data_IF_009184391126
#
_entry.id   IF_009184391126
#
_cell.length_a   1.000
_cell.length_b   1.000
_cell.length_c   1.000
_cell.angle_alpha   90.00
_cell.angle_beta   90.00
_cell.angle_gamma   90.00
#
_symmetry.space_group_name_H-M   'P 1'
#
loop_
_entity.id
_entity.type
_entity.pdbx_description
1 polymer ?
#
# COMPACT_ATOMS: atom_id res chain seq x y z
N UNK A 1 -14.07 -2.76 -0.41
CA UNK A 1 -13.92 -1.31 -1.21
C UNK A 1 -12.05 -1.55 -1.17
N UNK A 2 -11.74 -1.93 -2.45
CA UNK A 2 -10.17 -1.81 -2.85
C UNK A 2 -9.67 -0.72 -1.99
N UNK A 3 -8.40 -0.98 -1.73
CA UNK A 3 -7.00 0.20 -1.41
C UNK A 3 -6.48 -0.22 -2.32
N UNK A 4 -5.26 0.89 -1.92
CA UNK A 4 -4.24 0.49 -3.03
C UNK A 4 -3.13 0.75 -1.76
N UNK A 5 -2.12 -0.62 -1.27
CA UNK A 5 -1.16 -0.22 -0.16
C UNK A 5 -0.40 -0.91 -0.98
N UNK A 6 1.36 -1.05 -1.20
CA UNK A 6 2.90 -1.37 -1.60
C UNK A 6 3.51 -0.52 -1.14
N UNK A 7 4.20 -1.17 -0.29
CA UNK A 7 5.66 -0.64 0.01
C UNK A 7 7.33 -1.51 -0.03
N UNK A 8 7.99 -0.47 -0.11
CA UNK A 8 8.73 -1.91 -0.57
C UNK A 8 9.97 -1.28 0.89
N UNK A 9 10.97 -2.28 0.74
CA UNK A 9 11.77 -2.51 1.78
C UNK A 9 12.86 -3.16 1.54
N UNK A 10 14.58 -2.88 1.94
CA UNK A 10 15.53 -4.05 2.10
C UNK A 10 15.17 -5.01 3.51
N UNK A 11 15.77 -6.08 3.05
CA UNK A 11 16.49 -7.37 3.79
C UNK A 11 17.92 -7.06 4.04
N UNK A 12 18.74 -6.32 4.42
CA UNK A 12 20.27 -6.47 4.66
C UNK A 12 20.78 -6.72 5.92
N UNK A 13 21.90 -7.24 5.66
CA UNK A 13 22.74 -7.41 6.76
C UNK A 13 23.01 -6.06 7.92
N UNK A 14 23.36 -5.08 7.33
CA UNK A 14 23.93 -3.76 8.25
C UNK A 14 22.31 -3.71 9.30
N UNK A 15 21.28 -4.05 9.36
CA UNK A 15 20.27 -4.04 9.96
C UNK A 15 19.93 -4.83 11.42
N UNK A 16 21.05 -5.54 11.15
CA UNK A 16 20.71 -7.10 11.70
C UNK A 16 19.53 -7.96 11.04
N UNK A 17 19.15 -7.98 9.67
CA UNK A 17 18.06 -8.78 9.30
C UNK A 17 18.93 -9.93 8.72
N UNK A 18 18.39 -11.33 8.76
CA UNK A 18 18.69 -12.53 8.23
C UNK A 18 17.85 -12.61 6.80
N UNK A 19 18.02 -12.92 6.01
CA UNK A 19 17.36 -13.52 4.64
C UNK A 19 16.34 -14.56 4.72
N UNK A 20 17.22 -16.03 5.49
CA UNK A 20 16.38 -16.89 6.20
C UNK A 20 15.28 -16.81 7.22
N UNK A 21 15.49 -15.69 8.72
CA UNK A 21 14.67 -15.76 9.00
C UNK A 21 13.67 -15.07 8.76
N UNK A 22 14.00 -14.01 7.59
CA UNK A 22 13.00 -13.28 7.10
C UNK A 22 11.61 -14.31 6.37
N UNK A 23 12.69 -14.83 5.11
CA UNK A 23 11.61 -15.98 5.00
C UNK A 23 10.79 -16.90 5.51
N UNK A 24 11.48 -17.57 6.70
CA UNK A 24 10.89 -18.50 7.48
C UNK A 24 9.68 -17.41 8.19
N UNK A 25 9.60 -16.50 8.32
CA UNK A 25 8.62 -15.69 9.29
C UNK A 25 7.53 -15.46 8.19
N UNK A 26 7.90 -14.99 6.99
CA UNK A 26 6.87 -14.89 5.89
C UNK A 26 5.89 -16.09 5.10
N UNK A 27 6.70 -17.45 5.08
CA UNK A 27 6.29 -18.70 4.82
C UNK A 27 5.67 -19.35 6.11
N UNK A 28 6.22 -18.92 7.04
CA UNK A 28 5.84 -20.17 8.20
C UNK A 28 6.48 -21.37 7.92
N UNK A 29 7.69 -21.40 7.33
CA UNK A 29 8.45 -22.67 7.25
C UNK A 29 9.16 -22.72 8.21
N UNK A 30 9.85 -23.86 8.42
CA UNK A 30 10.63 -24.66 8.91
C UNK A 30 12.27 -24.30 8.40
N UNK A 31 12.93 -23.24 8.43
CA UNK A 31 14.25 -23.21 7.28
C UNK A 31 15.56 -22.98 8.35
N UNK A 32 16.47 -24.00 8.09
CA UNK A 32 17.69 -24.03 8.27
C UNK A 32 18.71 -22.75 8.13
N UNK A 33 19.25 -22.13 8.77
CA UNK A 33 20.05 -20.76 8.58
C UNK A 33 21.56 -21.47 8.60
N UNK A 34 22.15 -22.05 7.25
CA UNK A 34 23.43 -22.13 7.59
C UNK A 34 24.70 -21.30 8.24
N UNK A 35 24.48 -19.98 7.85
CA UNK A 35 25.65 -19.13 8.67
C UNK A 35 25.99 -19.18 10.66
N UNK A 36 24.26 -18.84 10.78
CA UNK A 36 23.71 -19.38 12.24
C UNK A 36 24.24 -20.62 12.74
N UNK A 37 23.70 -21.97 11.50
CA UNK A 37 23.62 -23.04 12.11
C UNK A 37 22.76 -23.12 12.67
N UNK A 38 21.45 -22.57 12.96
CA UNK A 38 20.27 -23.02 13.63
C UNK A 38 18.94 -22.88 12.83
N UNK A 39 17.61 -23.29 13.24
CA UNK A 39 16.60 -23.40 12.39
C UNK A 39 15.83 -21.87 12.62
N UNK A 40 15.18 -21.60 12.34
CA UNK A 40 14.12 -20.51 12.72
C UNK A 40 13.14 -20.92 12.01
N UNK A 41 11.55 -20.78 12.62
CA UNK A 41 10.69 -21.26 12.95
C UNK A 41 9.84 -20.33 13.55
N UNK A 42 8.62 -19.77 12.54
CA UNK A 42 7.99 -18.71 13.40
C UNK A 42 6.16 -19.31 13.25
N UNK A 43 5.21 -20.06 14.31
CA UNK A 43 4.83 -20.50 14.34
C UNK A 43 2.82 -19.57 13.88
N UNK A 44 1.98 -20.28 13.16
CA UNK A 44 1.32 -19.37 12.17
C UNK A 44 -0.05 -20.16 12.82
N UNK A 45 -1.44 -19.34 13.11
CA UNK A 45 -2.54 -19.98 13.28
C UNK A 45 -2.83 -20.34 11.82
N UNK A 46 -3.14 -19.18 11.16
CA UNK A 46 -3.28 -19.81 9.91
C UNK A 46 -1.55 -19.81 8.76
N UNK A 47 -1.49 -20.84 8.14
CA UNK A 47 -0.84 -21.09 7.20
C UNK A 47 -0.82 -20.36 5.80
N UNK A 48 0.51 -19.19 5.68
CA UNK A 48 0.59 -18.46 4.34
C UNK A 48 0.04 -19.41 3.18
N UNK A 49 0.08 -18.80 2.26
CA UNK A 49 0.46 -19.99 0.95
C UNK A 49 1.43 -19.19 0.40
N UNK A 50 1.67 -20.05 0.16
CA UNK A 50 3.42 -20.03 -0.47
C UNK A 50 4.24 -20.33 -1.42
N UNK A 51 5.11 -19.42 -2.16
CA UNK A 51 5.16 -20.14 -3.45
C UNK A 51 6.91 -19.23 -4.09
N UNK A 52 7.35 -20.20 -4.95
CA UNK A 52 8.72 -19.50 -5.47
C UNK A 52 8.30 -18.84 -7.05
N UNK A 53 9.18 -18.07 -7.63
CA UNK A 53 9.11 -18.05 -9.02
C UNK A 53 10.18 -17.82 -9.42
N UNK A 54 10.79 -18.54 -10.71
CA UNK A 54 11.91 -18.54 -11.02
C UNK A 54 12.33 -18.09 -12.52
N UNK A 55 13.31 -17.07 -12.84
CA UNK A 55 13.62 -16.97 -14.28
C UNK A 55 13.57 -18.32 -15.17
N UNK A 56 13.95 -18.35 -16.13
CA UNK A 56 14.05 -19.37 -17.03
C UNK A 56 15.47 -19.67 -17.07
N UNK A 57 16.58 -18.76 -16.57
CA UNK A 57 17.73 -19.38 -16.43
C UNK A 57 18.20 -19.87 -14.95
N UNK A 58 17.46 -19.70 -14.21
CA UNK A 58 17.66 -19.96 -12.60
C UNK A 58 18.23 -21.51 -12.40
N UNK A 59 19.00 -21.98 -11.55
CA UNK A 59 19.27 -23.30 -11.40
C UNK A 59 17.76 -24.11 -10.33
N UNK A 60 17.83 -25.16 -10.40
CA UNK A 60 16.61 -26.18 -10.37
C UNK A 60 16.63 -25.92 -8.50
N UNK A 61 17.87 -25.72 -7.75
CA UNK A 61 18.02 -24.93 -6.24
C UNK A 61 17.27 -23.83 -6.42
N UNK A 62 17.04 -22.84 -6.86
CA UNK A 62 16.13 -21.69 -6.78
C UNK A 62 15.17 -21.50 -6.67
N UNK A 63 14.26 -22.71 -6.67
CA UNK A 63 12.76 -23.01 -6.47
C UNK A 63 12.78 -23.65 -4.46
N UNK A 64 14.21 -23.91 -4.23
CA UNK A 64 14.04 -24.34 -2.51
C UNK A 64 14.42 -23.21 -1.74
N UNK A 65 13.56 -22.84 -0.99
CA UNK A 65 13.60 -21.55 -0.33
C UNK A 65 14.75 -21.40 0.85
N UNK A 66 15.24 -22.46 1.16
CA UNK A 66 15.95 -22.36 2.16
C UNK A 66 17.59 -22.27 1.43
N UNK A 67 17.38 -23.36 -0.05
CA UNK A 67 18.58 -23.13 -0.71
C UNK A 67 18.64 -21.93 -1.24
N UNK A 68 17.92 -21.06 -1.34
CA UNK A 68 17.85 -20.28 -2.41
C UNK A 68 18.44 -18.97 -1.07
N UNK A 69 17.90 -18.46 0.24
CA UNK A 69 18.18 -17.60 0.98
C UNK A 69 19.86 -17.68 1.26
N UNK A 70 19.68 -18.96 1.86
CA UNK A 70 21.25 -19.66 2.32
C UNK A 70 22.68 -19.28 1.18
N UNK A 71 22.42 -19.39 -0.36
CA UNK A 71 23.13 -19.27 -1.61
C UNK A 71 23.13 -17.61 -1.54
N UNK A 72 21.52 -16.83 -1.16
CA UNK A 72 22.09 -14.80 -1.29
C UNK A 72 22.86 -14.48 -0.17
N UNK A 73 22.80 -15.28 0.91
CA UNK A 73 23.30 -14.84 2.06
C UNK A 73 24.57 -15.13 1.95
N UNK A 74 25.11 -16.34 1.63
CA UNK A 74 26.34 -17.03 0.97
C UNK A 74 27.34 -16.55 0.28
N UNK A 75 26.83 -15.49 -0.92
CA UNK A 75 27.33 -14.95 -2.14
C UNK A 75 27.16 -13.04 -1.27
N UNK A 76 26.36 -12.43 -0.33
CA UNK A 76 26.52 -11.19 -0.43
C UNK A 76 26.64 -11.08 1.16
N UNK A 77 29.06 -11.56 1.83
CA UNK A 77 28.93 -11.26 2.88
C UNK A 77 29.24 -10.13 3.14
N UNK A 78 29.14 -9.51 2.79
CA UNK A 78 29.26 -7.79 3.56
C UNK A 78 28.79 -7.11 4.62
N UNK A 79 29.09 -7.10 5.54
CA UNK A 79 28.39 -6.11 7.04
C UNK A 79 27.62 -5.29 6.14
N UNK A 80 27.32 -4.53 5.21
CA UNK A 80 26.17 -3.65 4.58
C UNK A 80 25.74 -4.49 3.24
N UNK A 81 25.55 -5.77 3.38
CA UNK A 81 25.00 -6.22 2.06
C UNK A 81 23.56 -6.09 2.18
N UNK A 82 22.62 -6.00 0.86
CA UNK A 82 21.09 -6.08 0.86
C UNK A 82 21.16 -7.31 0.67
N UNK A 83 19.97 -8.42 0.99
CA UNK A 83 20.37 -9.68 0.86
C UNK A 83 19.02 -10.01 -0.06
N UNK A 84 17.83 -9.04 -0.51
CA UNK A 84 16.84 -9.29 -1.01
C UNK A 84 15.96 -7.68 -0.82
N UNK A 85 15.41 -7.32 -1.84
CA UNK A 85 14.12 -6.33 -2.02
C UNK A 85 13.17 -7.20 -1.23
N UNK A 86 12.01 -6.12 -1.00
CA UNK A 86 10.32 -6.68 -0.47
C UNK A 86 9.65 -6.06 -0.61
N UNK A 87 8.53 -6.52 -0.84
CA UNK A 87 7.66 -5.91 -0.79
C UNK A 87 6.10 -6.29 -0.34
N UNK A 88 5.45 -5.37 0.18
CA UNK A 88 4.28 -6.16 0.88
C UNK A 88 3.04 -5.17 0.27
N UNK A 89 1.75 -5.78 -0.41
CA UNK A 89 1.06 -5.24 -1.08
C UNK A 89 -0.35 -5.91 -0.60
N UNK A 90 -1.39 -4.99 -0.42
CA UNK A 90 -2.96 -5.26 -0.30
C UNK A 90 -3.22 -6.33 -1.39
N UNK A 91 -4.04 -7.16 -1.04
CA UNK A 91 -5.11 -7.61 -2.17
C UNK A 91 -6.41 -7.42 -2.03
N UNK A 92 -7.12 -6.87 -3.48
CA UNK A 92 -8.52 -6.80 -3.51
C UNK A 92 -9.70 -8.20 -2.43
N UNK A 93 -10.41 -7.29 -1.75
CA UNK A 93 -11.18 -8.35 -1.17
C UNK A 93 -12.24 -8.76 -1.94
N UNK A 94 -12.78 -8.11 -2.93
CA UNK A 94 -13.93 -8.07 -3.83
C UNK A 94 -13.08 -9.41 -4.94
N UNK A 95 -12.39 -9.95 -5.11
CA UNK A 95 -11.62 -10.82 -5.68
C UNK A 95 -11.71 -12.53 -4.73
N UNK A 96 -12.10 -13.59 -5.44
CA UNK A 96 -11.77 -14.45 -4.28
C UNK A 96 -10.62 -14.89 -4.57
N UNK A 97 -10.36 -15.98 -3.35
CA UNK A 97 -9.10 -16.08 -3.29
C UNK A 97 -7.60 -16.91 -4.62
N UNK A 98 -8.49 -17.61 -5.28
CA UNK A 98 -7.76 -18.34 -6.24
C UNK A 98 -7.76 -16.93 -7.23
N UNK A 99 -8.24 -15.75 -7.68
CA UNK A 99 -8.33 -14.58 -8.39
C UNK A 99 -7.50 -13.76 -7.64
N UNK A 100 -7.12 -13.54 -6.84
CA UNK A 100 -5.79 -12.92 -6.16
C UNK A 100 -4.37 -13.64 -6.14
N UNK A 101 -4.50 -14.48 -6.26
CA UNK A 101 -2.91 -15.40 -6.02
C UNK A 101 -2.79 -15.35 -7.67
N UNK A 102 -3.71 -15.32 -8.79
CA UNK A 102 -3.51 -15.61 -10.19
C UNK A 102 -3.03 -13.95 -10.78
N UNK A 103 -3.99 -12.76 -10.64
CA UNK A 103 -3.62 -11.31 -10.09
C UNK A 103 -1.83 -11.11 -9.46
N UNK A 104 -1.64 -11.65 -8.49
CA UNK A 104 -0.46 -11.63 -7.83
C UNK A 104 0.69 -12.25 -8.59
N UNK A 105 0.12 -13.96 -9.08
CA UNK A 105 1.24 -14.31 -10.08
C UNK A 105 1.74 -14.01 -10.73
N UNK A 106 0.69 -12.96 -11.66
CA UNK A 106 0.91 -12.91 -12.96
C UNK A 106 1.77 -11.39 -12.84
N UNK A 107 1.03 -10.45 -12.05
CA UNK A 107 1.75 -9.24 -11.74
C UNK A 107 3.63 -9.76 -10.92
N UNK A 108 3.71 -10.19 -10.48
CA UNK A 108 5.15 -10.78 -9.87
C UNK A 108 5.78 -11.13 -10.99
N UNK A 109 5.22 -12.16 -11.85
CA UNK A 109 5.97 -12.49 -13.19
C UNK A 109 6.72 -11.48 -14.28
N UNK A 110 5.47 -10.87 -14.38
CA UNK A 110 5.96 -9.43 -15.38
C UNK A 110 6.99 -8.56 -15.14
N UNK A 111 6.71 -8.04 -14.24
CA UNK A 111 7.92 -7.21 -13.56
C UNK A 111 8.96 -7.33 -12.77
N UNK A 112 9.30 -8.67 -12.27
CA UNK A 112 10.16 -9.15 -11.25
C UNK A 112 10.94 -10.37 -12.10
N UNK A 113 10.11 -11.41 -12.24
CA UNK A 113 10.60 -12.76 -12.79
C UNK A 113 11.39 -12.67 -13.87
N UNK A 114 10.28 -11.83 -15.03
CA UNK A 114 10.72 -11.74 -16.52
C UNK A 114 12.03 -10.66 -16.57
N UNK A 115 12.15 -9.94 -15.19
CA UNK A 115 13.76 -8.68 -15.31
C UNK A 115 14.69 -9.82 -14.88
N UNK A 116 14.58 -11.04 -14.35
CA UNK A 116 15.36 -11.86 -13.91
C UNK A 116 15.51 -12.15 -12.43
N UNK A 117 14.93 -11.63 -11.89
CA UNK A 117 14.74 -11.47 -10.08
C UNK A 117 13.90 -12.92 -9.57
N UNK A 118 14.41 -13.90 -8.54
CA UNK A 118 13.51 -14.63 -8.17
C UNK A 118 12.64 -13.99 -7.63
N UNK A 119 11.73 -14.65 -7.21
CA UNK A 119 10.47 -13.91 -6.47
C UNK A 119 9.74 -14.97 -5.37
N UNK A 120 10.15 -14.63 -3.81
CA UNK A 120 9.60 -15.73 -3.42
C UNK A 120 8.46 -15.19 -2.30
N UNK A 121 7.15 -15.88 -2.58
CA UNK A 121 5.85 -14.87 -2.63
C UNK A 121 5.10 -16.06 -1.33
N UNK A 122 4.72 -14.63 -0.44
CA UNK A 122 3.54 -15.31 1.06
C UNK A 122 2.10 -14.82 0.89
N UNK A 123 1.13 -15.23 0.48
CA UNK A 123 0.29 -14.65 0.61
C UNK A 123 -0.36 -15.12 2.21
N UNK A 124 -1.05 -13.61 2.79
CA UNK A 124 -1.57 -13.78 4.47
C UNK A 124 -2.77 -13.84 4.20
N UNK A 125 -3.85 -14.36 4.95
CA UNK A 125 -5.26 -14.64 5.00
C UNK A 125 -5.69 -15.01 6.23
N UNK A 126 -4.70 -14.05 7.49
CA UNK A 126 -4.94 -14.72 8.37
C UNK A 126 -6.07 -13.25 8.78
N UNK A 127 -6.51 -12.09 8.68
CA UNK A 127 -7.52 -11.16 8.72
C UNK A 127 -8.24 -11.44 6.90
N UNK A 128 -9.71 -11.86 7.60
CA UNK A 128 -10.79 -11.90 5.99
C UNK A 128 -10.45 -10.31 5.37
N UNK A 129 -10.58 -9.55 6.13
CA UNK A 129 -10.57 -7.58 5.76
C UNK A 129 -9.06 -7.40 5.12
N UNK A 130 -8.11 -8.07 5.38
CA UNK A 130 -7.04 -7.64 5.30
C UNK A 130 -6.01 -8.96 4.45
N UNK A 131 -6.39 -9.22 3.34
CA UNK A 131 -5.65 -10.08 2.45
C UNK A 131 -4.56 -9.28 1.99
N UNK A 132 -3.77 -10.05 2.12
CA UNK A 132 -2.01 -9.39 1.76
C UNK A 132 -0.74 -9.91 1.48
N UNK A 133 0.07 -9.64 0.59
CA UNK A 133 0.94 -10.61 0.01
C UNK A 133 2.53 -10.31 0.39
N UNK A 134 3.00 -10.74 1.32
CA UNK A 134 5.15 -10.74 0.97
C UNK A 134 5.38 -11.21 -0.09
N UNK A 135 6.00 -10.25 -0.67
CA UNK A 135 7.27 -10.60 -1.38
C UNK A 135 9.17 -10.65 -1.38
N UNK A 136 9.47 -11.60 -1.56
CA UNK A 136 10.44 -11.20 -1.23
C UNK A 136 11.73 -11.79 -2.71
N UNK A 137 12.11 -10.40 -2.97
CA UNK A 137 13.23 -10.65 -4.18
C UNK A 137 14.29 -10.86 -4.23
N UNK A 138 14.87 -11.48 -5.06
CA UNK A 138 16.74 -11.46 -5.67
C UNK A 138 16.90 -10.26 -5.50
N UNK A 139 18.59 -9.73 -5.46
CA UNK A 139 19.16 -8.70 -5.99
C UNK A 139 20.11 -8.57 -6.73
N UNK A 140 20.28 -9.67 -7.40
CA UNK A 140 21.48 -10.43 -8.32
C UNK A 140 20.83 -11.11 -9.43
N UNK A 141 20.78 -11.05 -10.81
CA UNK A 141 20.24 -12.01 -12.13
C UNK A 141 20.91 -13.48 -11.90
N UNK A 142 20.62 -14.33 -12.57
CA UNK A 142 21.32 -15.33 -13.13
C UNK A 142 21.69 -14.93 -14.08
N UNK A 143 23.45 -15.61 -14.56
CA UNK A 143 23.89 -15.71 -15.94
C UNK A 143 23.11 -16.83 -16.57
N UNK A 144 23.29 -16.53 -18.08
CA UNK A 144 22.73 -17.82 -18.89
C UNK A 144 23.33 -19.52 -18.05
N UNK A 145 24.32 -19.39 -17.71
CA UNK A 145 25.03 -20.69 -17.13
C UNK A 145 24.53 -21.16 -15.95
N UNK A 146 23.72 -20.00 -15.13
CA UNK A 146 22.80 -20.64 -14.04
C UNK A 146 23.45 -20.25 -13.02
N UNK A 147 24.68 -19.21 -12.96
CA UNK A 147 25.25 -18.87 -12.14
C UNK A 147 25.11 -17.41 -11.17
N UNK A 148 25.21 -17.13 -10.39
CA UNK A 148 24.70 -15.74 -9.83
C UNK A 148 25.82 -14.50 -10.74
N UNK A 149 25.00 -13.28 -11.35
CA UNK A 149 24.97 -12.21 -12.15
C UNK A 149 25.95 -11.19 -11.09
N UNK A 150 26.31 -10.34 -11.65
CA UNK A 150 26.89 -9.00 -10.89
C UNK A 150 25.41 -8.08 -11.02
N UNK A 151 25.48 -7.48 -9.48
CA UNK A 151 25.01 -6.33 -9.44
C UNK A 151 25.21 -4.70 -10.28
N UNK A 152 26.57 -4.86 -10.15
CA UNK A 152 27.52 -3.90 -10.64
C UNK A 152 29.02 -3.81 -10.64
N UNK A 153 29.57 -3.77 -11.58
CA UNK A 153 31.05 -3.28 -11.68
C UNK A 153 31.51 -1.86 -11.87
N UNK A 154 33.24 -1.81 -11.92
CA UNK A 154 33.44 -0.85 -11.59
C UNK A 154 34.10 -0.62 -12.86
N UNK A 155 33.78 0.58 -13.59
CA UNK A 155 34.07 1.31 -14.96
C UNK A 155 35.26 1.79 -14.52
N UNK A 156 36.71 1.93 -15.16
CA UNK A 156 37.86 3.11 -14.64
C UNK A 156 37.59 4.18 -15.27
N UNK A 157 38.20 5.52 -15.02
CA UNK A 157 37.69 6.61 -15.71
C UNK A 157 39.34 6.79 -16.74
N UNK A 158 39.18 6.49 -17.70
CA UNK A 158 40.76 6.65 -18.61
C UNK A 158 40.65 8.29 -19.10
N UNK A 159 42.20 8.69 -19.30
CA UNK A 159 42.65 9.47 -20.14
C UNK A 159 42.70 9.49 -21.48
N UNK A 160 42.86 10.71 -22.07
CA UNK A 160 43.14 10.93 -23.80
C UNK A 160 43.88 9.41 -24.68
N UNK A 161 44.46 9.12 -23.35
CA UNK A 161 45.48 7.98 -24.22
C UNK A 161 45.61 6.57 -23.60
N UNK A 162 44.38 6.28 -23.11
CA UNK A 162 43.35 5.20 -22.35
C UNK A 162 44.34 4.84 -21.53
N UNK A 163 44.46 5.53 -20.59
CA UNK A 163 45.48 5.04 -19.02
C UNK A 163 44.30 5.53 -18.11
N UNK A 164 44.64 4.96 -17.13
CA UNK A 164 43.74 5.23 -15.77
C UNK A 164 44.01 5.99 -15.14
N UNK A 165 43.16 7.21 -14.89
CA UNK A 165 43.23 8.68 -14.21
C UNK A 165 43.28 8.12 -12.48
N UNK A 166 44.40 9.00 -11.69
CA UNK A 166 44.15 8.79 -10.61
C UNK A 166 43.55 10.75 -9.52
N UNK A 167 43.29 10.04 -8.42
CA UNK A 167 43.38 11.82 -8.01
C UNK A 167 43.91 12.18 -6.99
N UNK A 168 45.33 12.98 -7.47
CA UNK A 168 45.90 13.66 -6.30
C UNK A 168 47.15 12.53 -6.08
N UNK A 169 46.78 12.27 -4.59
CA UNK A 169 47.85 10.88 -3.78
C UNK A 169 47.49 9.78 -3.93
N UNK A 170 46.25 9.32 -4.28
CA UNK A 170 45.57 8.16 -4.08
C UNK A 170 46.27 7.19 -5.21
N UNK A 171 46.73 5.97 -4.34
CA UNK A 171 46.93 4.95 -5.03
C UNK A 171 45.93 3.70 -6.04
N UNK A 172 44.54 4.40 -5.70
CA UNK A 172 43.69 3.94 -6.71
C UNK A 172 43.17 4.82 -7.50
N UNK A 173 42.39 4.02 -8.73
CA UNK A 173 42.50 4.91 -10.09
C UNK A 173 40.89 5.22 -9.97
N UNK A 174 40.82 6.39 -10.44
CA UNK A 174 39.02 7.19 -10.53
C UNK A 174 38.22 5.69 -11.70
N UNK A 175 37.07 5.90 -10.68
CA UNK A 175 35.90 4.96 -10.88
C UNK A 175 34.65 5.38 -10.63
N UNK A 176 33.86 4.55 -11.85
CA UNK A 176 32.37 4.95 -11.47
C UNK A 176 31.99 3.53 -11.38
N UNK A 177 30.70 3.72 -10.62
CA UNK A 177 29.94 2.09 -10.27
C UNK A 177 29.00 2.59 -11.60
N UNK A 178 29.29 1.04 -12.57
CA UNK A 178 28.04 1.25 -13.53
C UNK A 178 27.04 0.22 -13.09
N UNK A 179 25.76 0.24 -13.01
CA UNK A 179 24.28 -0.96 -12.60
C UNK A 179 24.51 -1.52 -13.28
N UNK A 180 24.44 -3.32 -13.39
CA UNK A 180 23.99 -4.03 -14.33
C UNK A 180 22.73 -4.17 -14.45
N UNK A 181 21.95 -4.05 -13.90
CA UNK A 181 20.59 -3.89 -13.29
C UNK A 181 19.69 -2.83 -12.97
N UNK A 182 19.10 -2.16 -13.26
CA UNK A 182 18.34 -0.62 -12.67
C UNK A 182 17.18 -1.26 -11.80
N UNK A 183 17.08 -2.30 -10.66
CA UNK A 183 16.15 -2.47 -9.90
C UNK A 183 15.98 -1.57 -8.50
N UNK A 184 17.10 -0.73 -8.64
CA UNK A 184 17.03 0.18 -7.18
C UNK A 184 17.34 1.53 -7.65
N UNK A 185 17.09 1.79 -8.72
CA UNK A 185 16.23 2.97 -9.20
C UNK A 185 14.95 3.25 -8.83
N UNK A 186 15.18 4.59 -8.54
CA UNK A 186 13.32 5.08 -7.93
C UNK A 186 12.83 5.61 -9.03
N UNK A 187 12.78 5.46 -10.53
CA UNK A 187 12.13 5.35 -11.20
C UNK A 187 11.19 4.25 -11.76
N UNK A 188 12.05 3.12 -11.10
CA UNK A 188 11.10 1.24 -11.01
C UNK A 188 10.24 1.41 -10.08
N UNK A 189 10.40 2.21 -8.96
CA UNK A 189 9.58 1.53 -7.61
C UNK A 189 8.00 2.43 -8.06
N UNK A 190 8.19 3.69 -8.67
CA UNK A 190 6.75 3.87 -9.34
C UNK A 190 6.18 3.18 -10.03
N UNK A 191 7.10 2.89 -11.34
CA UNK A 191 6.72 2.09 -12.37
C UNK A 191 6.02 0.49 -11.69
N UNK A 192 6.54 0.06 -11.02
CA UNK A 192 5.73 -1.10 -10.19
C UNK A 192 4.52 -0.40 -9.38
N UNK A 193 4.93 0.21 -8.91
CA UNK A 193 3.18 0.52 -8.48
C UNK A 193 2.17 0.92 -8.97
N UNK A 194 2.46 1.65 -10.41
CA UNK A 194 1.59 2.09 -11.37
C UNK A 194 1.11 0.67 -11.70
N UNK A 195 2.03 -0.24 -12.45
CA UNK A 195 1.50 -1.42 -12.74
C UNK A 195 0.84 -2.51 -12.05
N UNK A 196 1.02 -2.40 -10.49
CA UNK A 196 0.64 -3.19 -9.30
C UNK A 196 -1.71 -2.12 -9.53
N UNK A 197 -1.33 -0.59 -9.26
CA UNK A 197 -2.74 -0.27 -9.36
C UNK A 197 -3.38 -0.82 -10.48
N UNK A 198 -2.47 -0.69 -12.21
CA UNK A 198 -3.19 -1.42 -13.54
C UNK A 198 -3.79 -2.41 -13.51
N UNK A 199 -3.02 -3.15 -13.26
CA UNK A 199 -3.49 -4.84 -12.83
C UNK A 199 -4.81 -5.28 -12.07
N UNK A 200 -4.71 -4.26 -10.72
CA UNK A 200 -5.61 -4.68 -9.87
C UNK A 200 -6.89 -4.18 -10.62
N UNK A 201 -6.99 -2.90 -11.14
CA UNK A 201 -8.02 -1.93 -12.02
C UNK A 201 -8.68 -3.03 -13.24
N UNK A 202 -7.72 -3.55 -13.75
CA UNK A 202 -7.95 -4.58 -14.73
C UNK A 202 -9.00 -5.73 -14.27
N UNK A 203 -8.41 -6.22 -13.19
CA UNK A 203 -8.90 -7.50 -12.83
C UNK A 203 -10.70 -7.02 -12.23
N UNK A 204 -10.72 -5.95 -11.49
CA UNK A 204 -11.79 -5.20 -11.09
C UNK A 204 -12.67 -5.06 -11.85
N UNK A 205 -12.45 -4.30 -13.41
CA UNK A 205 -12.80 -4.32 -14.47
C UNK A 205 -13.54 -5.48 -15.17
N UNK A 206 -12.38 -7.02 -14.90
CA UNK A 206 -13.51 -7.82 -16.07
C UNK A 206 -14.70 -8.41 -15.39
N UNK A 207 -14.45 -7.85 -13.54
CA UNK A 207 -15.59 -8.67 -12.63
C UNK A 207 -16.74 -7.68 -13.05
N UNK A 208 -16.98 -6.33 -13.50
CA UNK A 208 -17.84 -5.17 -13.61
C UNK A 208 -18.10 -4.61 -12.28
N UNK A 209 -16.73 -5.09 -11.41
CA UNK A 209 -17.04 -3.75 -10.42
C UNK A 209 -16.22 -2.88 -10.35
N UNK A 210 -16.86 -1.59 -9.85
CA UNK A 210 -16.75 -0.72 -9.91
C UNK A 210 -15.55 0.40 -9.24
N UNK A 211 -15.68 -0.17 -8.27
CA UNK A 211 -14.01 0.26 -7.43
C UNK A 211 -12.59 0.32 -8.21
N UNK A 212 -12.06 1.35 -7.83
CA UNK A 212 -10.65 1.61 -8.96
C UNK A 212 -10.08 1.93 -7.74
N UNK A 213 -8.91 1.80 -7.77
CA UNK A 213 -7.24 2.11 -6.79
C UNK A 213 -6.77 2.93 -7.50
N UNK A 214 -5.75 3.27 -6.79
CA UNK A 214 -4.85 4.57 -7.41
C UNK A 214 -3.09 4.79 -6.59
N UNK A 215 -1.86 4.20 -7.50
CA UNK A 215 -0.94 4.90 -6.57
C UNK A 215 -0.25 6.30 -6.23
N UNK A 216 -1.65 7.15 -6.69
CA UNK A 216 -1.31 8.45 -6.70
C UNK A 216 -1.37 9.05 -5.28
N UNK A 217 -1.35 10.09 -4.98
CA UNK A 217 -1.84 10.48 -3.49
C UNK A 217 -3.23 11.50 -3.63
N UNK A 218 -3.96 11.53 -2.87
CA UNK A 218 -5.71 11.96 -2.84
C UNK A 218 -5.16 13.23 -3.57
N UNK A 219 -4.04 14.42 -3.10
CA UNK A 219 -3.73 15.87 -3.87
C UNK A 219 -3.33 15.50 -5.75
N UNK A 220 -2.48 14.59 -5.79
CA UNK A 220 -2.53 14.35 -7.24
C UNK A 220 -3.80 13.85 -7.89
N UNK A 221 -4.80 13.29 -7.34
CA UNK A 221 -5.82 12.68 -7.76
C UNK A 221 -6.95 13.83 -7.67
N UNK A 222 -6.50 14.63 -7.37
CA UNK A 222 -8.03 15.99 -7.30
C UNK A 222 -8.59 15.82 -6.48
N UNK A 223 -8.09 14.92 -5.42
CA UNK A 223 -9.44 14.66 -4.32
C UNK A 223 -9.27 15.19 -3.32
N UNK A 224 -10.00 16.29 -3.16
CA UNK A 224 -10.18 17.07 -1.89
C UNK A 224 -10.26 16.05 -0.59
N UNK A 225 -9.78 14.91 0.19
CA UNK A 225 -10.10 14.58 1.04
C UNK A 225 -8.99 14.11 2.26
N UNK A 226 -9.01 13.79 3.01
CA UNK A 226 -7.90 13.46 4.04
C UNK A 226 -7.73 11.60 4.21
N UNK A 227 -6.52 11.69 3.45
CA UNK A 227 -5.90 10.15 3.31
C UNK A 227 -5.65 9.77 4.86
N UNK A 228 -5.85 8.22 5.18
CA UNK A 228 -6.05 6.98 6.39
C UNK A 228 -4.67 7.29 6.76
N UNK A 229 -3.80 7.50 7.43
CA UNK A 229 -2.71 6.72 7.65
C UNK A 229 -2.69 5.22 8.37
N UNK A 230 -1.26 4.85 7.85
CA UNK A 230 -0.92 3.18 8.36
C UNK A 230 -0.53 3.17 9.52
N UNK A 231 -1.72 2.21 10.32
CA UNK A 231 -1.19 2.13 11.58
C UNK A 231 -0.31 1.60 12.02
N UNK A 232 0.76 0.90 11.53
CA UNK A 232 1.73 0.52 11.77
C UNK A 232 1.34 -0.29 13.14
N UNK A 233 2.72 -0.68 13.93
CA UNK A 233 3.02 -1.57 15.37
C UNK A 233 4.05 -0.85 16.31
N UNK A 234 3.96 0.07 15.38
CA UNK A 234 4.90 1.30 16.26
C UNK A 234 4.60 2.30 17.27
N UNK A 235 5.37 2.74 18.24
CA UNK A 235 4.80 3.65 19.76
C UNK A 235 3.98 4.98 19.35
N UNK A 236 3.60 5.48 17.86
CA UNK A 236 2.71 5.90 17.63
C UNK A 236 1.35 5.47 16.86
N UNK A 237 1.34 4.21 17.29
CA UNK A 237 -0.21 3.31 16.43
C UNK A 237 -1.21 4.22 17.03
N UNK A 238 -1.48 4.00 18.14
CA UNK A 238 -2.49 4.61 18.83
C UNK A 238 -2.96 6.43 18.60
N UNK A 239 -2.10 6.71 18.06
CA UNK A 239 -2.19 8.86 17.33
C UNK A 239 -2.89 8.10 15.84
N UNK A 240 -1.57 7.34 15.53
CA UNK A 240 -2.58 7.06 14.02
C UNK A 240 -4.16 6.39 13.99
N UNK A 241 -4.80 5.73 15.10
CA UNK A 241 -5.94 4.88 15.34
C UNK A 241 -6.69 6.07 15.86
N UNK A 242 -6.29 7.38 15.93
CA UNK A 242 -7.47 8.38 16.53
C UNK A 242 -7.60 8.86 15.20
N UNK A 243 -6.57 9.14 15.11
CA UNK A 243 -6.58 9.79 13.19
C UNK A 243 -7.30 9.30 12.19
N UNK A 244 -6.99 8.39 12.11
CA UNK A 244 -7.81 7.19 11.18
C UNK A 244 -9.59 7.11 11.56
N UNK A 245 -9.62 7.09 12.91
CA UNK A 245 -11.20 6.82 13.47
C UNK A 245 -11.97 8.52 12.93
N UNK A 246 -10.91 10.03 13.28
CA UNK A 246 -11.63 10.88 13.04
C UNK A 246 -12.00 11.23 11.35
N UNK A 247 -11.46 10.57 10.44
CA UNK A 247 -11.47 10.44 9.58
C UNK A 247 -12.56 9.80 8.87
N UNK A 248 -12.62 8.57 9.40
CA UNK A 248 -13.84 7.74 9.08
C UNK A 248 -15.18 8.54 9.88
N UNK A 249 -15.37 9.25 10.73
CA UNK A 249 -16.26 10.00 11.12
C UNK A 249 -16.48 10.93 10.06
N UNK A 250 -15.74 11.44 10.04
CA UNK A 250 -15.66 12.95 8.83
C UNK A 250 -16.30 12.40 7.67
N UNK A 251 -15.91 10.96 6.99
CA UNK A 251 -16.41 10.62 5.71
C UNK A 251 -17.94 9.98 6.16
N UNK A 252 -17.81 9.32 6.83
CA UNK A 252 -19.56 8.78 7.59
C UNK A 252 -20.57 10.11 7.40
N UNK A 253 -20.10 10.96 8.33
CA UNK A 253 -20.53 12.04 8.35
C UNK A 253 -20.98 13.02 7.03
N UNK A 254 -20.07 13.17 6.28
CA UNK A 254 -20.09 13.52 4.72
C UNK A 254 -21.49 13.00 4.15
N UNK A 255 -20.65 11.61 3.90
CA UNK A 255 -21.95 10.48 3.16
C UNK A 255 -23.59 11.06 4.07
N UNK A 256 -23.70 10.90 5.02
CA UNK A 256 -25.13 11.13 5.28
C UNK A 256 -25.19 12.32 5.05
N UNK A 257 -24.35 13.53 5.23
CA UNK A 257 -25.10 14.97 4.26
C UNK A 257 -25.25 14.76 3.06
N UNK A 258 -24.77 14.08 2.43
CA UNK A 258 -24.73 14.16 0.83
C UNK A 258 -25.85 13.13 0.71
N UNK A 259 -26.51 12.49 1.21
CA UNK A 259 -27.90 11.69 1.32
C UNK A 259 -28.90 12.41 1.47
N UNK A 260 -28.54 13.20 2.62
CA UNK A 260 -29.69 14.45 2.96
C UNK A 260 -30.12 15.24 1.88
N UNK A 261 -28.73 15.98 1.29
CA UNK A 261 -29.38 16.71 0.04
C UNK A 261 -29.75 16.38 -0.73
N UNK A 262 -29.52 14.56 -1.35
CA UNK A 262 -29.93 14.40 -2.29
C UNK A 262 -32.10 13.80 -1.98
N UNK A 263 -31.86 13.82 -1.20
CA UNK A 263 -33.47 13.29 0.01
C UNK A 263 -34.07 14.64 -0.47
N UNK A 264 -33.82 16.00 -0.32
CA UNK A 264 -34.02 17.50 -0.13
C UNK A 264 -33.95 18.23 -1.24
N UNK A 265 -33.29 17.66 -2.19
CA UNK A 265 -33.36 17.89 -3.92
C UNK A 265 -34.68 17.29 -4.46
N UNK A 266 -34.79 16.63 -4.57
CA UNK A 266 -36.28 15.85 -4.69
C UNK A 266 -37.01 16.87 -4.35
N UNK A 267 -37.16 17.90 -4.93
CA UNK A 267 -37.92 19.04 -4.98
C UNK A 267 -39.61 18.59 -4.72
N UNK A 268 -39.94 17.50 -5.66
CA UNK A 268 -41.49 16.69 -5.58
C UNK A 268 -42.03 16.67 -4.25
N UNK A 269 -41.07 15.99 -3.43
CA UNK A 269 -41.46 15.28 -2.43
C UNK A 269 -41.68 16.90 -0.91
N UNK A 270 -40.90 17.65 -0.79
CA UNK A 270 -40.73 18.74 -0.07
C UNK A 270 -41.89 19.58 -0.38
N UNK A 271 -42.24 19.93 -1.49
CA UNK A 271 -43.78 20.80 -1.82
C UNK A 271 -44.90 19.45 -1.93
N UNK A 272 -45.16 18.43 -1.57
CA UNK A 272 -46.52 17.61 -1.15
C UNK A 272 -46.11 17.59 0.52
N UNK A 273 -45.33 17.89 0.92
CA UNK A 273 -44.60 17.82 2.74
C UNK A 273 -45.14 19.35 2.57
N UNK A 274 -44.54 20.46 1.94
CA UNK A 274 -45.04 21.99 2.40
C UNK A 274 -46.42 21.85 2.11
N UNK A 275 -47.64 21.37 1.91
CA UNK A 275 -48.95 21.53 1.65
C UNK A 275 -49.69 21.35 3.01
N UNK A 276 -48.84 20.75 4.33
CA UNK A 276 -49.22 19.76 4.86
C UNK A 276 -48.45 20.86 6.58
N UNK A 277 -47.46 21.68 6.24
CA UNK A 277 -47.13 22.46 6.87
C UNK A 277 -47.83 23.55 7.88
N UNK A 278 -48.00 24.41 8.85
CA UNK A 278 -48.13 25.45 9.27
C UNK A 278 -47.26 26.58 9.11
N UNK A 279 -48.01 27.91 9.36
CA UNK A 279 -47.47 28.76 8.95
C UNK A 279 -45.45 29.09 9.50
N UNK A 280 -45.60 28.81 10.77
CA UNK A 280 -44.04 28.67 11.52
C UNK A 280 -43.55 27.85 10.75
N UNK A 281 -43.78 26.16 10.66
CA UNK A 281 -43.40 25.16 10.20
C UNK A 281 -42.59 25.58 9.15
N UNK A 282 -43.52 26.53 8.24
CA UNK A 282 -42.52 26.92 6.85
C UNK A 282 -41.84 27.66 6.93
N UNK A 283 -41.55 28.58 8.23
CA UNK A 283 -40.79 29.61 8.43
C UNK A 283 -38.86 28.78 9.04
N UNK A 284 -39.39 28.04 9.91
CA UNK A 284 -38.35 27.13 10.27
C UNK A 284 -37.60 26.07 9.22
N UNK A 285 -38.13 25.65 8.40
CA UNK A 285 -38.10 24.42 6.78
C UNK A 285 -36.98 25.56 6.27
N UNK A 286 -37.63 26.84 6.05
CA UNK A 286 -36.87 27.94 5.33
C UNK A 286 -35.61 28.84 6.05
N UNK A 287 -35.74 28.77 7.29
CA UNK A 287 -34.44 28.98 8.08
C UNK A 287 -33.38 28.12 8.33
N UNK A 288 -33.55 26.98 8.56
CA UNK A 288 -33.14 25.38 8.19
C UNK A 288 -32.15 25.30 7.01
N UNK A 289 -33.33 25.62 6.00
CA UNK A 289 -32.39 25.51 4.14
C UNK A 289 -31.27 26.71 4.03
N UNK A 290 -31.42 27.78 4.50
CA UNK A 290 -30.79 29.25 4.82
C UNK A 290 -29.57 28.40 5.40
N UNK A 291 -29.14 28.50 6.77
CA UNK A 291 -28.22 27.74 7.40
C UNK A 291 -27.55 26.44 6.46
N UNK A 292 -28.38 25.61 6.07
CA UNK A 292 -27.93 24.10 5.80
C UNK A 292 -26.70 24.95 4.19
N UNK A 293 -27.48 25.61 3.69
CA UNK A 293 -26.63 26.78 2.94
C UNK A 293 -24.98 27.27 3.13
N UNK A 294 -25.26 28.20 4.09
CA UNK A 294 -24.36 28.12 4.79
C UNK A 294 -23.12 27.59 5.15
N UNK A 295 -23.70 26.75 5.85
CA UNK A 295 -22.96 25.82 6.71
C UNK A 295 -22.04 24.70 4.79
N UNK A 296 -22.64 24.64 4.00
CA UNK A 296 -22.35 24.14 2.76
C UNK A 296 -21.20 25.13 2.27
N UNK A 297 -21.05 26.48 2.55
CA UNK A 297 -20.39 27.15 1.56
C UNK A 297 -19.00 27.75 2.49
N UNK A 298 -19.07 26.76 3.92
CA UNK A 298 -18.00 27.45 4.78
C UNK A 298 -16.75 26.53 4.39
N UNK A 299 -15.73 27.04 4.69
CA UNK A 299 -14.23 25.91 3.90
C UNK A 299 -13.61 25.44 5.17
N UNK A 300 -14.16 26.52 6.32
CA UNK A 300 -12.94 25.86 7.81
C UNK A 300 -13.20 24.42 8.63
N UNK A 301 -12.65 23.96 8.62
CA UNK A 301 -13.50 22.38 9.20
C UNK A 301 -13.55 23.51 11.02
N UNK A 302 -13.43 24.09 12.01
CA UNK A 302 -13.38 24.78 12.92
C UNK A 302 -15.08 25.54 12.96
N UNK A 303 -15.10 26.29 11.55
CA UNK A 303 -16.42 26.83 11.54
C UNK A 303 -17.83 25.82 11.21
N UNK A 304 -17.49 24.68 10.40
CA UNK A 304 -18.04 23.61 10.09
C UNK A 304 -18.78 23.29 12.03
N UNK A 305 -17.62 22.80 12.58
CA UNK A 305 -17.52 22.09 13.84
C UNK A 305 -18.63 22.89 14.71
N UNK A 306 -18.21 24.36 15.18
CA UNK A 306 -19.04 25.10 15.37
C UNK A 306 -20.38 25.73 14.86
N UNK A 307 -20.77 24.94 14.20
CA UNK A 307 -21.90 25.31 13.94
C UNK A 307 -22.94 24.37 13.76
N UNK A 308 -22.60 22.82 13.80
CA UNK A 308 -23.08 21.90 14.20
C UNK A 308 -22.94 21.90 15.87
N UNK A 309 -21.90 22.12 16.67
CA UNK A 309 -22.57 22.49 17.48
C UNK A 309 -23.58 23.69 18.27
N UNK A 310 -23.60 24.63 17.33
CA UNK A 310 -24.92 25.24 17.99
C UNK A 310 -26.10 24.57 17.18
N UNK A 311 -26.18 24.05 16.16
CA UNK A 311 -27.53 22.98 15.75
C UNK A 311 -28.05 22.04 16.81
N UNK A 312 -27.13 21.09 17.25
CA UNK A 312 -27.14 20.52 18.59
C UNK A 312 -27.61 20.55 19.60
N UNK A 313 -27.61 22.52 19.76
CA UNK A 313 -28.25 22.95 21.18
C UNK A 313 -29.03 24.00 20.56
N UNK A 314 -29.51 24.14 19.59
CA UNK A 314 -30.90 24.85 19.28
C UNK A 314 -32.19 24.12 19.72
N UNK A 315 -32.93 24.68 20.31
CA UNK A 315 -34.17 23.92 20.49
C UNK A 315 -35.26 23.85 19.50
N UNK A 316 -34.92 24.89 18.67
CA UNK A 316 -35.52 24.85 16.96
C UNK A 316 -35.21 23.71 15.80
N UNK A 317 -34.61 23.03 16.26
CA UNK A 317 -33.93 22.04 15.37
C UNK A 317 -34.44 20.60 15.98
N UNK A 318 -33.98 21.22 17.32
CA UNK A 318 -34.60 19.44 18.24
C UNK A 318 -36.43 19.32 17.84
N UNK A 319 -37.30 20.67 17.69
CA UNK A 319 -38.65 20.20 17.69
C UNK A 319 -39.09 20.28 15.93
N UNK A 320 -37.96 20.64 15.38
CA UNK A 320 -38.46 20.33 14.06
C UNK A 320 -37.84 19.38 12.74
N UNK A 321 -36.64 18.48 13.51
CA UNK A 321 -36.06 17.22 13.04
C UNK A 321 -36.67 15.81 14.23
N UNK A 322 -36.97 16.38 15.14
CA UNK A 322 -36.80 15.13 16.33
C UNK A 322 -35.65 14.83 16.80
N UNK A 323 -36.11 14.44 17.98
CA UNK A 323 -34.50 14.09 18.92
C UNK A 323 -33.32 13.05 17.89
N UNK A 324 -34.37 11.74 17.60
CA UNK A 324 -33.80 10.88 17.00
C UNK A 324 -32.83 11.07 15.53
N UNK A 325 -33.28 12.17 15.08
CA UNK A 325 -32.65 12.42 13.60
C UNK A 325 -31.48 13.22 13.61
N UNK A 326 -31.96 14.33 15.41
CA UNK A 326 -30.35 14.88 15.49
C UNK A 326 -29.39 14.29 16.64
N UNK A 327 -29.62 12.97 16.90
CA UNK A 327 -28.70 12.14 17.65
C UNK A 327 -27.81 11.52 16.50
N UNK A 328 -28.49 11.50 15.13
CA UNK A 328 -27.95 10.61 13.88
C UNK A 328 -27.25 11.52 13.12
N UNK A 329 -27.35 12.93 13.63
CA UNK A 329 -26.25 13.71 12.99
C UNK A 329 -25.10 14.12 13.48
N UNK A 330 -25.09 13.88 14.67
CA UNK A 330 -23.98 14.23 15.26
C UNK A 330 -22.90 12.60 15.56
#
# INVERSE_FOLDING_TARGET
MAIFHMSFSNISAGKGRSAIASAAYRSGEKLFDDQEGRHYFYARSVMPESFILTPKNAPAWASDREKLWNEVERKDRRANSRYAKEFNVALPVELSEDEQKELLTKYVQENFVDQGMVADVAIHRDHQDNPHAHVMLTNRPFNPDGTWGIKSKKQYILDENGNKMYTGTSKYPKSRKILMVDWDKKEKITEWRHNWAASVNQALEQKSIPDRISEKSFVEQGIADTPMQHEGINSKRHERKAFNQQVKNYRKSKAGYKNMQEKVVNRGHLDSLSKHFSFNEKKVVKELSHELKTYISLESLDDKRRMLFNWKNSTLIKHAVGEDVTKQLL
#
